data_IF_379505787279
#
_entry.id   IF_379505787279
#
_cell.length_a   1.000
_cell.length_b   1.000
_cell.length_c   1.000
_cell.angle_alpha   90.00
_cell.angle_beta   90.00
_cell.angle_gamma   90.00
#
_symmetry.space_group_name_H-M   'P 1'
#
loop_
_entity.id
_entity.type
_entity.pdbx_description
1 polymer ?
#
# COMPACT_ATOMS: atom_id res chain seq x y z
N UNK A 1 5.59 10.54 -7.42
CA UNK A 1 5.78 10.98 -8.71
C UNK A 1 7.38 10.41 -8.82
N UNK A 2 7.84 9.47 -8.12
CA UNK A 2 9.42 9.63 -8.68
C UNK A 2 9.52 7.99 -9.07
N UNK A 3 8.62 6.90 -8.85
CA UNK A 3 8.87 5.59 -9.56
C UNK A 3 8.09 5.43 -11.15
N UNK A 4 7.58 6.13 -11.83
CA UNK A 4 7.24 6.14 -12.89
C UNK A 4 8.19 6.12 -13.91
N UNK A 5 9.55 7.55 -13.81
CA UNK A 5 10.51 7.42 -14.65
C UNK A 5 11.50 6.59 -14.90
N UNK A 6 11.79 5.22 -14.53
CA UNK A 6 13.13 4.55 -14.16
C UNK A 6 12.37 3.10 -15.41
N UNK A 7 11.40 2.64 -15.64
CA UNK A 7 11.20 1.37 -16.53
C UNK A 7 10.46 2.04 -17.70
N UNK A 8 11.00 1.57 -18.51
CA UNK A 8 9.74 1.27 -20.35
C UNK A 8 9.48 0.65 -20.28
N UNK A 9 8.47 0.42 -18.79
CA UNK A 9 7.06 -0.63 -18.92
C UNK A 9 6.30 -0.27 -18.10
N UNK A 10 4.80 0.06 -18.99
CA UNK A 10 3.86 0.48 -18.85
C UNK A 10 3.06 -0.12 -17.31
N UNK A 11 3.14 -1.22 -17.35
CA UNK A 11 2.36 -2.81 -16.75
C UNK A 11 4.02 -2.64 -15.44
N UNK A 12 3.66 -2.57 -14.29
CA UNK A 12 4.94 -3.28 -13.08
C UNK A 12 3.48 -3.53 -11.67
N UNK A 13 3.71 -4.56 -11.97
CA UNK A 13 3.16 -5.30 -11.01
C UNK A 13 3.01 -4.36 -9.25
N UNK A 14 2.20 -3.67 -9.03
CA UNK A 14 2.52 -3.11 -7.63
C UNK A 14 1.28 -3.47 -6.57
N UNK A 15 1.84 -3.11 -5.18
CA UNK A 15 1.03 -3.33 -4.43
C UNK A 15 0.93 -3.03 -3.44
N UNK A 16 -0.49 -1.80 -2.56
CA UNK A 16 0.21 -1.49 -1.24
C UNK A 16 0.03 -1.88 -0.10
N UNK A 17 0.72 -1.76 0.48
CA UNK A 17 0.94 -2.14 1.68
C UNK A 17 1.06 -1.32 2.77
N UNK A 18 -0.08 -2.08 3.87
CA UNK A 18 0.02 -1.18 4.81
C UNK A 18 0.53 -1.70 6.35
N UNK A 19 1.96 -1.27 6.50
CA UNK A 19 2.70 -1.35 7.38
C UNK A 19 2.00 -0.50 8.88
N UNK A 20 2.55 -1.66 10.08
CA UNK A 20 2.42 -1.17 11.03
C UNK A 20 0.86 -1.16 12.09
N UNK A 21 0.70 -2.07 11.17
CA UNK A 21 -0.95 -2.64 11.99
C UNK A 21 -1.14 -3.01 13.41
N UNK A 22 -0.46 -3.15 14.17
CA UNK A 22 -0.43 -3.49 15.15
C UNK A 22 -0.32 -2.34 16.16
N UNK A 23 -0.24 -1.24 15.74
CA UNK A 23 -0.35 0.40 16.79
C UNK A 23 -1.35 0.95 16.62
N UNK A 24 -2.23 0.69 18.08
CA UNK A 24 -3.66 0.91 18.26
C UNK A 24 -3.82 2.25 17.89
N UNK A 25 -3.00 3.39 17.36
CA UNK A 25 -2.78 5.04 17.42
C UNK A 25 -2.93 4.93 15.87
N UNK A 26 -3.33 4.25 15.01
CA UNK A 26 -3.29 4.46 13.45
C UNK A 26 -4.02 5.85 12.89
N UNK A 27 -3.33 6.58 12.74
CA UNK A 27 -3.56 7.75 11.26
C UNK A 27 -4.24 7.94 10.50
N UNK A 28 -4.49 6.80 9.48
CA UNK A 28 -4.85 6.28 8.29
C UNK A 28 -5.76 5.01 8.68
N UNK A 29 -7.18 5.71 8.09
CA UNK A 29 -8.46 5.01 8.23
C UNK A 29 -7.44 3.64 7.18
N UNK A 30 -8.07 2.69 7.26
CA UNK A 30 -8.35 1.30 6.23
C UNK A 30 -9.32 1.13 4.99
N UNK A 31 -10.33 2.26 5.04
CA UNK A 31 -11.18 2.64 4.14
C UNK A 31 -10.36 3.66 2.90
N UNK A 32 -9.77 4.50 3.40
CA UNK A 32 -9.09 5.35 2.84
C UNK A 32 -8.01 4.95 1.76
N UNK A 33 -7.01 4.01 2.68
CA UNK A 33 -6.06 2.88 2.12
C UNK A 33 -6.18 2.28 0.45
N UNK A 34 -7.72 1.32 1.41
CA UNK A 34 -8.34 0.71 0.15
C UNK A 34 -8.98 1.51 -1.10
N UNK A 35 -9.45 2.45 -0.83
CA UNK A 35 -9.98 3.11 -1.67
C UNK A 35 -8.82 4.31 -2.92
N UNK A 36 -7.42 4.28 -2.22
CA UNK A 36 -6.39 4.61 -2.94
C UNK A 36 -5.61 3.22 -3.74
N UNK A 37 -5.56 1.86 -2.93
CA UNK A 37 -5.41 1.10 -3.31
C UNK A 37 -6.24 0.94 -5.10
N UNK A 38 -7.63 0.76 -5.01
CA UNK A 38 -8.35 1.12 -6.17
C UNK A 38 -7.93 1.75 -6.98
N UNK A 39 -8.37 3.44 -6.60
CA UNK A 39 -7.77 4.08 -7.65
C UNK A 39 -6.45 3.90 -8.58
N UNK A 40 -5.67 3.29 -7.57
CA UNK A 40 -4.06 3.19 -8.41
C UNK A 40 -4.56 1.40 -9.41
N UNK A 41 -5.45 0.67 -8.90
CA UNK A 41 -5.73 -0.58 -10.01
C UNK A 41 -4.80 -1.36 -9.10
N UNK A 42 -4.09 -1.41 -7.90
CA UNK A 42 -3.53 -2.65 -7.25
C UNK A 42 -4.52 -3.16 -5.90
N UNK A 43 -3.71 -4.42 -5.49
CA UNK A 43 -4.03 -4.63 -4.16
C UNK A 43 -3.18 -4.43 -2.34
N UNK A 44 -4.59 -4.24 -1.78
CA UNK A 44 -4.24 -3.83 -0.81
C UNK A 44 -4.09 -4.73 0.22
N UNK A 45 -2.78 -4.65 1.23
CA UNK A 45 -2.83 -5.65 1.88
C UNK A 45 -1.47 -4.76 3.63
N UNK A 46 -2.61 -5.15 4.72
CA UNK A 46 -2.04 -4.74 5.69
C UNK A 46 -0.94 -6.10 6.48
N UNK A 47 -0.05 -5.25 7.11
CA UNK A 47 1.14 -6.33 7.52
C UNK A 47 2.01 -5.17 8.85
N UNK A 48 1.80 -5.92 9.80
CA UNK A 48 2.89 -5.47 10.35
C UNK A 48 4.26 -6.80 10.67
N UNK A 49 5.69 -5.77 10.50
CA UNK A 49 6.75 -6.22 10.36
C UNK A 49 6.99 -6.32 11.70
N UNK A 50 6.69 -6.10 12.77
CA UNK A 50 7.02 -6.45 14.20
C UNK A 50 5.94 -8.00 14.53
N UNK A 51 4.52 -8.37 14.55
CA UNK A 51 4.06 -9.08 14.88
C UNK A 51 4.07 -10.35 13.62
N UNK A 52 5.25 -10.01 12.18
CA UNK A 52 5.17 -10.95 10.79
C UNK A 52 3.69 -11.41 10.62
N UNK A 53 2.72 -10.24 10.78
CA UNK A 53 1.39 -10.59 10.04
C UNK A 53 0.88 -9.66 9.18
#
# INVERSE_FOLDING_TARGET
>A
EQIKRVKDSDDVPMVLVGNKCDLPARTVDTRQAQELARSYGIPYIETSAKTRQ
#
